data_IF_291964813866
#
_entry.id   IF_291964813866
#
_cell.length_a   1.000
_cell.length_b   1.000
_cell.length_c   1.000
_cell.angle_alpha   90.00
_cell.angle_beta   90.00
_cell.angle_gamma   90.00
#
_symmetry.space_group_name_H-M   'P 1'
#
loop_
_entity.id
_entity.type
_entity.pdbx_description
1 polymer ?
#
# COMPACT_ATOMS: atom_id res chain seq x y z
N UNK A 1 -61.15 35.30 8.00
CA UNK A 1 -60.32 33.94 7.51
C UNK A 1 -58.78 34.79 6.34
N UNK A 2 -57.84 35.15 7.42
CA UNK A 2 -56.25 35.86 7.21
C UNK A 2 -55.71 34.10 6.52
N UNK A 3 -54.95 34.76 5.24
CA UNK A 3 -54.22 33.68 4.48
C UNK A 3 -52.68 33.25 5.16
N UNK A 4 -52.37 32.43 5.17
CA UNK A 4 -50.95 31.44 5.46
C UNK A 4 -50.01 32.70 5.73
N UNK A 5 -49.19 32.10 6.19
CA UNK A 5 -48.08 32.28 7.33
C UNK A 5 -47.11 31.36 5.92
N UNK A 6 -45.75 31.20 5.34
CA UNK A 6 -45.14 30.58 4.79
C UNK A 6 -44.52 29.73 5.93
N UNK A 7 -44.97 28.36 5.80
CA UNK A 7 -44.53 27.45 6.63
C UNK A 7 -42.54 27.43 6.59
N UNK A 8 -41.91 27.40 7.30
CA UNK A 8 -39.96 27.20 7.37
C UNK A 8 -39.60 25.75 7.41
N UNK A 9 -40.44 24.52 6.88
CA UNK A 9 -40.04 23.30 7.83
C UNK A 9 -40.07 22.76 6.29
N UNK A 10 -39.12 22.76 5.53
CA UNK A 10 -39.33 21.23 5.07
C UNK A 10 -37.63 21.01 4.75
N UNK A 11 -37.31 20.04 5.43
CA UNK A 11 -35.73 19.49 5.79
C UNK A 11 -35.49 18.33 4.64
N UNK A 12 -34.17 18.81 3.91
CA UNK A 12 -33.84 17.49 3.27
C UNK A 12 -34.10 18.08 1.30
N UNK A 13 -34.22 19.34 0.93
CA UNK A 13 -33.43 19.47 0.02
C UNK A 13 -31.88 18.92 0.04
N UNK A 14 -31.35 17.68 -0.75
CA UNK A 14 -30.58 17.19 -1.10
C UNK A 14 -29.87 18.45 -1.81
N UNK A 15 -29.14 18.94 -1.32
CA UNK A 15 -28.18 19.97 -2.11
C UNK A 15 -27.35 19.39 -3.00
N UNK A 16 -27.66 19.15 -4.76
CA UNK A 16 -26.95 18.44 -5.34
C UNK A 16 -26.03 19.44 -5.86
N UNK A 17 -25.19 19.51 -4.70
CA UNK A 17 -23.89 20.63 -4.91
C UNK A 17 -22.93 19.66 -6.04
N UNK A 18 -23.29 20.26 -7.33
CA UNK A 18 -22.83 20.47 -8.39
C UNK A 18 -21.14 20.58 -8.00
N UNK A 19 -20.55 20.62 -6.94
CA UNK A 19 -19.17 21.08 -6.91
C UNK A 19 -18.05 19.75 -6.84
N UNK A 20 -17.46 20.09 -8.23
CA UNK A 20 -16.91 18.84 -8.52
C UNK A 20 -15.95 18.81 -8.04
N UNK A 21 -15.82 17.81 -6.83
CA UNK A 21 -14.43 16.99 -6.08
C UNK A 21 -13.55 16.86 -7.26
N UNK A 22 -12.60 17.35 -7.15
CA UNK A 22 -11.29 16.95 -7.69
C UNK A 22 -11.05 15.02 -7.51
N UNK A 23 -11.79 14.13 -7.70
CA UNK A 23 -12.15 12.96 -7.94
C UNK A 23 -10.93 12.25 -8.91
N UNK A 24 -10.51 13.40 -9.80
CA UNK A 24 -8.71 12.52 -10.30
C UNK A 24 -8.46 12.54 -9.24
N UNK A 25 -7.85 13.44 -8.05
CA UNK A 25 -6.86 13.64 -7.04
C UNK A 25 -6.68 12.57 -6.42
N UNK A 26 -8.29 12.16 -5.74
CA UNK A 26 -8.24 10.91 -4.59
C UNK A 26 -8.02 9.85 -6.08
N UNK A 27 -8.87 9.64 -7.23
CA UNK A 27 -8.28 7.75 -7.85
C UNK A 27 -7.17 8.12 -8.77
N UNK A 28 -5.91 9.48 -8.54
CA UNK A 28 -4.63 9.70 -8.30
C UNK A 28 -3.88 8.71 -7.33
N UNK A 29 -4.34 9.39 -6.08
CA UNK A 29 -3.62 8.78 -4.76
C UNK A 29 -3.83 7.22 -4.74
N UNK A 30 -5.22 6.87 -4.61
CA UNK A 30 -5.37 5.95 -4.71
C UNK A 30 -4.76 4.65 -5.29
N UNK A 31 -4.75 4.95 -6.52
CA UNK A 31 -3.81 4.27 -7.96
C UNK A 31 -2.83 4.03 -7.54
N UNK A 32 -1.61 4.82 -7.09
CA UNK A 32 -0.52 4.89 -6.66
C UNK A 32 -0.20 4.11 -4.93
N UNK A 33 -0.89 4.45 -4.31
CA UNK A 33 -1.02 3.36 -3.28
C UNK A 33 -1.58 1.88 -3.55
N UNK A 34 -2.52 1.80 -4.45
CA UNK A 34 -2.64 0.56 -5.06
C UNK A 34 -1.69 -0.13 -5.55
N UNK A 35 -0.29 -0.21 -6.01
CA UNK A 35 0.26 -0.24 -6.62
C UNK A 35 1.31 -1.40 -5.94
N UNK A 36 0.89 -0.89 -4.28
CA UNK A 36 1.90 -1.52 -3.35
C UNK A 36 1.39 -2.66 -3.21
N UNK A 37 0.10 -2.80 -3.29
CA UNK A 37 -0.48 -4.17 -3.20
C UNK A 37 -0.37 -4.97 -4.33
N UNK A 38 -0.50 -4.80 -5.42
CA UNK A 38 0.16 -5.55 -6.46
C UNK A 38 1.80 -6.49 -6.58
N UNK A 39 2.52 -5.47 -5.52
CA UNK A 39 3.47 -6.19 -5.13
C UNK A 39 3.67 -6.89 -4.21
N UNK A 40 2.65 -6.73 -3.50
CA UNK A 40 1.89 -7.70 -2.26
C UNK A 40 2.03 -8.78 -2.41
N UNK A 41 0.97 -9.20 -3.67
CA UNK A 41 0.55 -10.69 -4.42
C UNK A 41 1.60 -11.10 -5.03
N UNK A 42 2.71 -10.82 -5.61
CA UNK A 42 3.62 -10.88 -6.26
C UNK A 42 4.19 -11.51 -5.25
N UNK A 43 4.60 -10.79 -4.12
CA UNK A 43 4.94 -11.57 -2.83
C UNK A 43 5.13 -12.80 -2.25
N UNK A 44 3.48 -12.89 -2.19
CA UNK A 44 2.96 -13.68 -1.90
C UNK A 44 3.46 -14.73 -2.59
N UNK A 45 3.27 -14.87 -3.79
CA UNK A 45 3.45 -16.10 -4.88
C UNK A 45 4.91 -16.43 -5.26
N UNK A 46 5.74 -15.59 -5.15
CA UNK A 46 7.60 -15.59 -5.34
C UNK A 46 7.85 -16.98 -5.11
N UNK A 47 7.50 -17.79 -3.91
CA UNK A 47 8.48 -19.13 -3.65
C UNK A 47 8.18 -19.87 -4.99
N UNK A 48 6.41 -19.86 -5.43
CA UNK A 48 6.61 -20.80 -6.70
C UNK A 48 7.96 -20.59 -7.55
N UNK A 49 8.33 -19.29 -8.36
CA UNK A 49 8.76 -19.39 -8.79
C UNK A 49 10.23 -19.47 -8.94
N UNK A 50 10.51 -18.79 -7.29
CA UNK A 50 12.02 -19.50 -7.01
C UNK A 50 12.07 -20.90 -6.75
N UNK A 51 11.18 -21.73 -6.38
CA UNK A 51 11.05 -23.19 -6.12
C UNK A 51 11.42 -23.71 -7.72
N UNK A 52 10.40 -23.40 -8.68
CA UNK A 52 10.73 -23.46 -9.76
C UNK A 52 11.74 -23.39 -10.60
N UNK A 53 12.27 -22.69 -10.27
CA UNK A 53 13.92 -21.81 -11.21
C UNK A 53 14.68 -23.09 -10.46
N UNK A 54 14.97 -23.02 -8.84
CA UNK A 54 15.59 -23.78 -8.38
C UNK A 54 15.52 -25.20 -8.78
N UNK A 55 14.35 -25.84 -8.79
CA UNK A 55 14.33 -27.35 -9.48
C UNK A 55 14.49 -27.59 -11.11
N UNK A 56 15.13 -26.53 -11.64
CA UNK A 56 15.78 -26.72 -12.90
C UNK A 56 17.26 -27.84 -13.07
N UNK A 57 16.84 -28.61 -13.68
CA UNK A 57 18.02 -29.97 -13.58
C UNK A 57 19.92 -28.79 -13.86
N UNK A 58 19.23 -28.08 -14.59
CA UNK A 58 20.63 -26.68 -14.73
C UNK A 58 21.28 -26.01 -13.38
N UNK A 59 20.48 -25.78 -12.84
CA UNK A 59 20.38 -24.56 -12.10
C UNK A 59 21.65 -25.00 -10.84
N UNK A 60 22.79 -24.44 -10.65
CA UNK A 60 23.78 -24.14 -9.69
C UNK A 60 23.27 -24.13 -8.98
N UNK A 61 22.22 -24.05 -7.96
CA UNK A 61 21.60 -23.59 -6.58
C UNK A 61 20.92 -24.68 -6.27
N UNK A 62 20.88 -25.37 -5.21
CA UNK A 62 19.55 -25.96 -4.64
C UNK A 62 19.29 -25.70 -3.25
N UNK A 63 18.04 -25.63 -3.28
CA UNK A 63 17.23 -25.74 -1.73
C UNK A 63 16.89 -26.95 -0.85
N UNK A 64 17.29 -27.44 0.18
CA UNK A 64 16.24 -28.88 0.70
C UNK A 64 15.06 -28.40 1.05
N UNK A 65 14.17 -29.38 0.99
CA UNK A 65 12.63 -28.84 1.58
C UNK A 65 12.61 -28.19 3.11
N UNK A 66 13.31 -28.45 3.73
CA UNK A 66 13.41 -27.88 4.90
C UNK A 66 13.65 -26.55 4.81
N UNK A 67 14.62 -26.33 3.45
CA UNK A 67 15.18 -24.70 3.20
C UNK A 67 13.89 -23.82 2.72
N UNK A 68 13.51 -24.80 1.76
CA UNK A 68 12.11 -23.99 1.35
C UNK A 68 11.19 -23.88 2.06
N UNK A 69 10.63 -24.88 2.80
CA UNK A 69 9.81 -24.13 3.93
C UNK A 69 9.57 -23.16 5.12
N UNK A 70 11.42 -23.12 5.61
CA UNK A 70 11.50 -21.93 6.15
C UNK A 70 11.18 -20.74 5.10
N UNK A 71 11.57 -20.61 4.14
CA UNK A 71 11.77 -19.33 2.92
C UNK A 71 10.23 -18.98 2.76
N UNK A 72 9.28 -19.83 2.80
CA UNK A 72 8.28 -19.82 2.75
C UNK A 72 7.28 -19.23 3.86
N UNK A 73 7.90 -19.36 5.04
CA UNK A 73 7.43 -19.38 6.14
C UNK A 73 7.84 -18.05 7.12
N UNK A 74 8.99 -17.71 6.51
CA UNK A 74 9.77 -16.26 6.87
C UNK A 74 8.67 -14.81 6.47
N UNK A 75 8.13 -14.86 5.23
CA UNK A 75 7.16 -13.85 4.76
C UNK A 75 5.96 -13.94 5.33
N UNK A 76 5.52 -14.96 6.25
CA UNK A 76 4.25 -14.72 7.07
C UNK A 76 4.61 -14.23 8.57
N UNK A 77 5.73 -14.60 8.58
CA UNK A 77 6.17 -14.18 10.16
C UNK A 77 6.29 -12.78 10.27
N UNK A 78 7.34 -12.14 8.72
CA UNK A 78 7.94 -10.77 8.81
C UNK A 78 6.48 -9.89 8.93
N UNK A 79 5.25 -10.60 8.32
CA UNK A 79 3.85 -10.27 7.94
C UNK A 79 3.53 -9.65 9.04
N UNK A 80 3.37 -10.78 10.10
CA UNK A 80 3.26 -10.41 11.40
C UNK A 80 3.76 -9.17 11.89
N UNK A 81 4.87 -9.60 12.02
CA UNK A 81 6.08 -8.35 12.94
C UNK A 81 5.55 -6.67 12.25
N UNK A 82 5.51 -6.60 11.20
CA UNK A 82 5.44 -5.67 9.72
C UNK A 82 3.84 -5.33 10.12
N UNK A 83 2.66 -5.89 10.57
CA UNK A 83 1.35 -5.44 10.82
C UNK A 83 1.07 -4.91 12.03
N UNK A 84 2.21 -5.14 12.85
CA UNK A 84 2.02 -4.37 14.62
C UNK A 84 3.14 -2.72 14.21
N UNK A 85 3.76 -3.30 13.86
CA UNK A 85 5.05 -2.46 13.95
C UNK A 85 4.58 -0.93 12.63
N UNK A 86 3.73 -1.44 11.26
CA UNK A 86 3.44 -0.64 10.37
C UNK A 86 2.05 0.10 11.11
N UNK A 87 1.51 -0.60 11.82
CA UNK A 87 0.10 0.32 12.51
C UNK A 87 1.03 1.45 13.43
N UNK A 88 1.90 1.06 14.21
CA UNK A 88 2.60 2.07 15.49
C UNK A 88 3.08 3.04 14.78
N UNK A 89 3.67 3.04 13.80
CA UNK A 89 4.81 3.74 12.84
C UNK A 89 3.59 4.47 12.22
N UNK A 90 2.09 4.57 11.37
CA UNK A 90 1.72 5.08 10.70
C UNK A 90 0.71 6.21 11.54
N UNK A 91 0.39 5.55 12.67
CA UNK A 91 -0.26 6.72 14.06
C UNK A 91 1.11 7.67 14.30
N UNK A 92 2.56 7.09 14.59
CA UNK A 92 3.51 8.33 15.13
C UNK A 92 3.79 9.45 14.21
N UNK A 93 3.69 8.94 12.61
CA UNK A 93 4.54 9.69 11.85
C UNK A 93 4.06 9.71 10.61
N UNK A 94 2.45 9.12 10.60
CA UNK A 94 1.82 9.92 9.48
C UNK A 94 1.71 8.06 8.66
N UNK A 95 0.90 8.81 7.82
CA UNK A 95 0.30 7.36 6.79
C UNK A 95 1.25 7.57 5.71
N UNK A 96 1.53 8.65 4.85
CA UNK A 96 2.54 8.97 3.66
C UNK A 96 3.54 8.49 4.14
N UNK A 97 4.41 9.28 5.35
CA UNK A 97 5.39 8.45 5.76
C UNK A 97 5.67 7.21 5.79
N UNK A 98 4.67 6.29 6.60
CA UNK A 98 4.38 5.05 6.86
C UNK A 98 4.78 3.95 5.79
N UNK A 99 4.09 4.61 4.82
CA UNK A 99 3.83 3.98 3.54
C UNK A 99 5.53 3.84 2.51
N UNK A 100 6.27 4.76 2.66
CA UNK A 100 7.42 5.16 2.16
C UNK A 100 8.19 4.33 3.05
N UNK A 101 7.63 4.52 4.41
CA UNK A 101 9.12 3.78 5.14
C UNK A 101 8.80 2.27 4.19
N UNK A 102 7.77 1.40 4.44
CA UNK A 102 7.31 0.29 4.02
C UNK A 102 8.00 -0.70 2.69
N UNK A 103 7.96 0.85 1.43
CA UNK A 103 8.66 0.20 -0.04
C UNK A 103 10.49 0.45 0.23
N UNK A 104 10.97 0.95 1.26
CA UNK A 104 12.51 0.73 1.64
C UNK A 104 12.62 -1.14 2.00
N UNK A 105 12.46 -1.54 2.63
CA UNK A 105 12.58 -2.62 2.81
C UNK A 105 11.68 -3.86 1.94
N UNK A 106 11.06 -3.59 1.33
CA UNK A 106 10.24 -3.97 -0.47
C UNK A 106 11.45 -4.01 -1.09
N UNK A 107 12.05 -2.70 -1.62
CA UNK A 107 13.33 -2.62 -2.36
C UNK A 107 14.17 -3.44 -2.24
N UNK A 108 14.80 -3.06 -0.68
CA UNK A 108 16.21 -3.92 0.12
C UNK A 108 15.77 -5.52 -0.42
N UNK A 109 14.76 -5.88 0.21
CA UNK A 109 14.70 -7.16 0.10
C UNK A 109 14.55 -7.57 -1.19
N UNK A 110 13.91 -7.20 -2.53
CA UNK A 110 13.92 -8.04 -3.65
C UNK A 110 15.24 -7.66 -4.30
N UNK A 111 15.96 -6.66 -3.63
CA UNK A 111 17.57 -6.90 -4.17
C UNK A 111 18.00 -7.50 -3.82
N UNK A 112 18.26 -8.11 -2.87
CA UNK A 112 19.23 -9.07 -1.67
C UNK A 112 18.17 -10.61 -2.42
N UNK A 113 17.12 -10.75 -2.70
CA UNK A 113 16.51 -11.52 -3.67
C UNK A 113 17.08 -12.21 -5.34
N UNK A 114 17.39 -10.96 -5.68
CA UNK A 114 17.45 -10.47 -7.04
C UNK A 114 19.55 -11.07 -6.82
N UNK A 115 20.32 -9.89 -6.24
CA UNK A 115 21.55 -10.53 -5.52
C UNK A 115 21.85 -12.00 -5.47
N UNK A 116 21.21 -12.62 -4.72
CA UNK A 116 21.08 -14.21 -3.95
C UNK A 116 21.33 -15.13 -6.01
N UNK A 117 20.94 -14.64 -7.25
CA UNK A 117 21.15 -15.29 -7.94
C UNK A 117 22.69 -15.29 -8.76
N UNK A 118 23.35 -14.32 -8.37
CA UNK A 118 24.51 -13.26 -8.71
C UNK A 118 25.61 -14.32 -7.91
N UNK A 119 25.16 -15.03 -6.60
CA UNK A 119 26.30 -15.12 -5.58
C UNK A 119 26.64 -16.84 -5.93
N UNK A 120 27.76 -16.64 -5.35
CA UNK A 120 28.19 -18.09 -5.38
C UNK A 120 27.40 -19.23 -4.42
N UNK A 121 27.68 -20.24 -5.23
CA UNK A 121 26.73 -21.57 -4.32
C UNK A 121 27.29 -21.86 -2.93
N UNK A 122 26.96 -20.68 -2.03
CA UNK A 122 27.60 -20.58 -0.49
C UNK A 122 26.52 -20.67 0.50
N UNK A 123 26.75 -20.51 1.97
CA UNK A 123 26.04 -20.47 2.56
C UNK A 123 25.34 -19.23 2.75
N UNK A 124 26.11 -18.23 2.01
CA UNK A 124 25.41 -17.10 1.64
C UNK A 124 24.50 -16.54 0.81
N UNK A 125 24.36 -17.52 0.19
CA UNK A 125 22.97 -17.80 -0.71
C UNK A 125 21.62 -17.68 -0.04
N UNK A 126 21.84 -18.72 0.75
CA UNK A 126 20.67 -19.22 1.69
C UNK A 126 19.80 -17.91 2.32
N UNK A 127 21.49 -17.39 3.06
CA UNK A 127 20.59 -15.80 4.06
C UNK A 127 20.67 -14.54 3.52
N UNK A 128 21.04 -14.61 1.99
CA UNK A 128 20.27 -13.22 1.47
C UNK A 128 18.82 -13.69 0.93
N UNK A 129 18.76 -15.16 0.51
CA UNK A 129 16.80 -15.39 0.17
C UNK A 129 16.26 -15.08 1.95
N UNK A 130 16.50 -15.50 2.93
CA UNK A 130 15.88 -15.68 3.81
C UNK A 130 15.49 -14.02 4.43
N UNK A 131 17.01 -13.37 4.50
CA UNK A 131 16.74 -11.80 4.91
C UNK A 131 16.07 -11.12 3.87
N UNK A 132 16.18 -11.05 2.62
CA UNK A 132 15.52 -10.86 1.70
C UNK A 132 13.75 -11.00 1.60
N UNK A 133 13.16 -12.26 1.91
CA UNK A 133 11.98 -13.43 2.21
C UNK A 133 11.38 -12.54 3.82
N UNK A 134 12.19 -12.03 4.77
CA UNK A 134 11.93 -11.18 6.03
C UNK A 134 11.22 -9.98 5.80
N UNK A 135 12.10 -9.54 5.21
CA UNK A 135 12.09 -7.96 4.79
C UNK A 135 10.89 -7.36 3.64
N UNK A 136 10.73 -8.75 2.72
CA UNK A 136 9.30 -7.94 1.62
C UNK A 136 8.38 -8.62 3.00
N UNK A 137 8.33 -9.32 3.58
CA UNK A 137 7.09 -10.15 4.40
C UNK A 137 7.10 -8.99 5.78
N UNK A 138 7.92 -8.52 6.36
CA UNK A 138 7.93 -6.98 7.07
C UNK A 138 6.86 -5.93 6.26
N UNK A 139 7.48 -5.38 5.35
CA UNK A 139 6.95 -4.52 4.47
C UNK A 139 5.62 -4.88 4.13
N UNK A 140 5.16 -5.81 3.33
CA UNK A 140 3.42 -6.61 3.05
C UNK A 140 3.26 -6.46 4.11
N UNK A 141 3.32 -6.77 5.51
CA UNK A 141 2.41 -6.78 6.52
C UNK A 141 2.09 -5.26 7.08
N UNK A 142 2.77 -4.55 6.92
CA UNK A 142 3.55 -3.17 7.25
C UNK A 142 2.42 -2.22 6.45
N UNK A 143 2.83 -2.14 5.10
CA UNK A 143 1.59 -1.42 3.98
C UNK A 143 0.36 -2.08 3.76
N UNK A 144 0.09 -3.72 4.05
CA UNK A 144 -1.37 -3.86 4.07
C UNK A 144 -2.32 -3.14 5.22
N UNK A 145 -1.69 -3.12 6.15
CA UNK A 145 -2.45 -2.18 7.37
C UNK A 145 -2.41 -0.93 7.46
N UNK A 146 -1.45 0.20 6.59
CA UNK A 146 -1.75 1.08 6.17
C UNK A 146 -2.53 1.88 5.21
N UNK A 147 -2.24 0.99 4.19
CA UNK A 147 -2.77 1.37 2.80
C UNK A 147 -4.87 0.99 2.90
N UNK A 148 -5.09 0.23 3.63
CA UNK A 148 -6.44 0.38 3.68
C UNK A 148 -7.37 1.61 4.67
N UNK A 149 -5.61 2.04 5.62
CA UNK A 149 -6.46 3.31 6.57
C UNK A 149 -6.34 4.41 5.99
N UNK A 150 -5.39 4.61 4.63
CA UNK A 150 -4.75 5.89 3.73
C UNK A 150 -5.99 5.70 2.67
N UNK A 151 -6.51 4.55 2.20
CA UNK A 151 -7.39 4.66 1.13
C UNK A 151 -9.09 5.66 2.03
N UNK A 152 -9.05 5.07 2.83
CA UNK A 152 -10.36 5.15 4.28
C UNK A 152 -10.34 6.36 4.49
N UNK A 153 -9.50 6.70 4.75
CA UNK A 153 -9.31 8.38 4.69
C UNK A 153 -9.24 9.78 3.71
N UNK A 154 -8.84 9.14 2.92
CA UNK A 154 -8.66 9.81 1.29
C UNK A 154 -10.01 9.71 0.70
N UNK A 155 -10.77 8.34 0.89
CA UNK A 155 -11.61 8.34 -0.28
C UNK A 155 -13.10 8.80 0.33
N UNK A 156 -14.02 9.65 -0.98
CA UNK A 156 -15.51 9.47 0.11
C UNK A 156 -16.23 8.55 -0.08
N UNK A 157 -17.19 8.76 0.90
CA UNK A 157 -17.79 7.31 1.25
C UNK A 157 -18.51 6.10 0.29
N UNK A 158 -18.52 7.27 -0.85
CA UNK A 158 -19.55 6.43 -2.38
C UNK A 158 -17.89 5.38 -2.92
N UNK A 159 -16.79 6.20 -2.69
CA UNK A 159 -15.93 5.40 -3.62
C UNK A 159 -14.85 4.44 -2.61
N UNK A 160 -15.15 4.37 -1.21
CA UNK A 160 -14.37 3.51 -0.03
C UNK A 160 -14.60 2.39 -0.51
N UNK A 161 -16.10 1.74 -1.03
CA UNK A 161 -16.20 0.06 -1.48
C UNK A 161 -15.63 -0.34 -2.84
N UNK A 162 -15.50 0.92 -3.14
CA UNK A 162 -14.38 0.33 -4.94
C UNK A 162 -13.60 0.15 -4.57
N UNK A 163 -12.75 1.21 -3.69
CA UNK A 163 -11.25 1.41 -4.31
C UNK A 163 -10.84 0.02 -2.86
N UNK A 164 -11.51 -0.47 -1.89
CA UNK A 164 -11.30 -1.61 -1.07
C UNK A 164 -11.34 -2.67 -1.91
N UNK A 165 -11.90 -3.11 -2.76
CA UNK A 165 -12.53 -4.02 -4.05
C UNK A 165 -11.31 -4.13 -4.85
N UNK A 166 -10.87 -2.54 -5.11
CA UNK A 166 -10.12 -2.74 -6.26
C UNK A 166 -8.03 -3.14 -5.46
N UNK A 167 -8.29 -2.65 -4.52
CA UNK A 167 -6.88 -3.36 -3.28
C UNK A 167 -6.67 -4.62 -3.86
N UNK A 168 -7.53 -5.62 -3.24
CA UNK A 168 -7.49 -7.46 -3.28
C UNK A 168 -7.89 -7.56 -4.16
N UNK A 169 -8.38 -7.45 -5.55
CA UNK A 169 -8.38 -7.45 -7.22
C UNK A 169 -6.89 -7.13 -7.37
N UNK A 170 -5.78 -5.97 -7.05
CA UNK A 170 -4.76 -6.24 -7.38
C UNK A 170 -3.73 -7.13 -6.58
N UNK A 171 -3.88 -7.56 -5.75
CA UNK A 171 -3.44 -8.71 -4.91
C UNK A 171 -3.20 -10.00 -5.59
N UNK A 172 -4.88 -10.36 -6.20
CA UNK A 172 -4.75 -11.50 -7.19
C UNK A 172 -4.46 -11.48 -7.89
N UNK A 173 -4.61 -10.25 -8.90
CA UNK A 173 -3.26 -9.51 -10.10
C UNK A 173 -1.91 -9.90 -10.17
N UNK A 174 -1.69 -9.46 -9.13
CA UNK A 174 0.12 -9.71 -8.49
C UNK A 174 0.55 -11.40 -8.49
N UNK A 175 -0.74 -11.71 -8.01
CA UNK A 175 -0.38 -13.68 -7.74
C UNK A 175 -0.24 -13.99 -9.17
N UNK A 176 -1.18 -13.85 -10.03
CA UNK A 176 -1.41 -14.25 -11.53
C UNK A 176 -0.32 -14.29 -12.45
N UNK A 177 0.18 -12.63 -12.24
CA UNK A 177 1.37 -12.12 -12.57
C UNK A 177 2.45 -13.13 -12.58
N UNK A 178 2.32 -13.18 -11.43
CA UNK A 178 3.99 -13.76 -11.22
C UNK A 178 3.75 -15.18 -11.78
N UNK A 179 3.00 -16.24 -11.32
CA UNK A 179 3.05 -17.73 -11.83
C UNK A 179 3.19 -17.14 -13.38
N UNK A 180 2.01 -16.14 -14.49
CA UNK A 180 2.54 -15.95 -15.64
C UNK A 180 3.73 -15.79 -16.17
N UNK A 181 4.39 -15.34 -15.05
CA UNK A 181 6.07 -14.85 -15.27
C UNK A 181 6.86 -16.07 -15.06
N UNK A 182 6.56 -16.89 -14.24
CA UNK A 182 6.86 -17.79 -13.49
C UNK A 182 6.97 -18.90 -15.19
N UNK A 183 6.10 -19.45 -15.59
CA UNK A 183 5.37 -19.99 -16.51
C UNK A 183 6.50 -19.81 -18.31
N UNK A 184 7.43 -18.54 -17.99
CA UNK A 184 8.20 -18.53 -19.80
C UNK A 184 9.03 -18.90 -19.03
N UNK A 185 9.04 -19.62 -20.08
CA UNK A 185 10.11 -20.24 -20.38
C UNK A 185 11.80 -18.99 -20.60
N UNK A 186 12.67 -19.68 -19.25
CA UNK A 186 13.92 -18.59 -18.96
C UNK A 186 13.54 -17.26 -18.09
N UNK A 187 12.37 -17.08 -18.24
CA UNK A 187 12.10 -15.74 -16.82
C UNK A 187 12.46 -16.17 -15.57
N UNK A 188 13.64 -16.09 -15.20
CA UNK A 188 14.28 -16.38 -13.54
C UNK A 188 13.51 -15.71 -12.30
N UNK A 189 13.62 -15.75 -11.16
CA UNK A 189 13.55 -15.35 -10.54
C UNK A 189 14.21 -14.15 -9.76
N UNK A 190 15.14 -13.84 -10.52
CA UNK A 190 15.53 -12.73 -10.39
C UNK A 190 15.31 -11.78 -10.69
N UNK A 191 14.53 -12.07 -12.05
CA UNK A 191 14.05 -10.74 -12.98
C UNK A 191 12.58 -10.33 -12.65
N UNK A 192 11.79 -11.64 -12.16
CA UNK A 192 10.94 -11.12 -11.53
C UNK A 192 11.28 -10.21 -10.43
N UNK A 193 11.63 -10.50 -9.49
CA UNK A 193 12.62 -9.45 -8.29
C UNK A 193 13.04 -8.18 -8.63
N UNK A 194 13.62 -7.94 -10.18
CA UNK A 194 14.07 -6.52 -10.45
C UNK A 194 12.79 -5.48 -11.48
N UNK A 195 11.66 -6.40 -11.25
CA UNK A 195 10.59 -5.67 -11.78
C UNK A 195 10.23 -5.45 -10.73
N UNK A 196 9.82 -5.93 -9.74
CA UNK A 196 8.74 -6.01 -8.20
C UNK A 196 9.72 -4.40 -7.90
N UNK A 197 11.16 -4.65 -7.23
CA UNK A 197 11.87 -3.74 -7.41
C UNK A 197 11.82 -2.01 -8.08
N UNK A 198 11.67 -2.18 -9.65
CA UNK A 198 10.91 -1.05 -10.12
C UNK A 198 10.27 -0.54 -10.15
N UNK A 199 8.85 -1.58 -9.47
CA UNK A 199 7.26 -1.08 -9.32
C UNK A 199 7.44 -0.24 -8.37
N UNK A 200 8.13 -0.73 -7.10
CA UNK A 200 8.33 -0.14 -5.78
C UNK A 200 9.21 0.87 -5.94
N UNK A 201 10.20 1.28 -6.62
CA UNK A 201 10.52 2.56 -6.84
C UNK A 201 9.57 3.50 -7.53
N UNK A 202 9.12 3.14 -8.46
CA UNK A 202 8.00 3.88 -9.30
C UNK A 202 7.23 4.48 -7.90
N UNK A 203 6.45 3.63 -7.15
CA UNK A 203 5.91 3.88 -5.80
C UNK A 203 5.99 4.93 -5.00
N UNK A 204 7.72 4.78 -4.62
CA UNK A 204 8.42 5.70 -3.99
C UNK A 204 8.09 7.01 -4.23
N UNK A 205 8.76 7.07 -5.64
CA UNK A 205 8.75 8.26 -6.26
C UNK A 205 7.38 8.95 -6.62
N UNK A 206 6.59 8.27 -6.73
CA UNK A 206 4.80 8.85 -7.31
C UNK A 206 4.64 9.53 -5.80
N UNK A 207 4.78 8.99 -4.46
CA UNK A 207 4.03 9.34 -3.38
C UNK A 207 5.15 10.39 -2.93
N UNK A 208 6.55 10.62 -2.98
CA UNK A 208 6.71 11.81 -2.99
C UNK A 208 5.78 13.32 -3.07
N UNK A 209 4.96 13.21 -4.48
CA UNK A 209 3.93 13.97 -4.74
C UNK A 209 2.22 14.06 -3.95
N UNK A 210 2.17 13.19 -3.69
CA UNK A 210 0.91 12.61 -2.59
C UNK A 210 1.20 13.69 -1.40
N UNK A 211 -0.16 14.17 -1.04
CA UNK A 211 -0.58 14.76 0.24
C UNK A 211 -0.39 13.80 1.38
N UNK A 212 -0.25 14.21 2.10
CA UNK A 212 -0.76 13.38 4.12
C UNK A 212 -2.30 13.31 3.88
N UNK A 213 -2.28 12.14 4.62
CA UNK A 213 -4.17 12.31 5.12
C UNK A 213 -4.45 13.59 5.97
N UNK A 214 -5.68 13.90 5.49
CA UNK A 214 -6.01 15.43 7.02
C UNK A 214 -6.06 14.91 8.65
N UNK A 215 -6.75 13.84 8.27
CA UNK A 215 -6.74 13.04 9.74
C UNK A 215 -5.23 12.57 10.66
N UNK A 216 -4.66 11.73 9.77
CA UNK A 216 -3.42 12.31 10.22
C UNK A 216 -3.10 13.67 11.08
N UNK A 217 -2.87 14.67 10.16
CA UNK A 217 -2.52 15.89 9.88
C UNK A 217 -3.47 16.31 11.29
N UNK A 218 -4.41 16.27 11.67
CA UNK A 218 -5.13 16.45 12.35
C UNK A 218 -4.91 16.44 13.52
N UNK A 219 -4.93 15.28 13.54
CA UNK A 219 -4.57 14.19 14.93
C UNK A 219 -3.01 14.53 15.51
N UNK A 220 -1.96 15.02 14.91
CA UNK A 220 -0.69 15.59 15.08
C UNK A 220 -0.46 16.88 15.03
N UNK A 221 -1.55 17.79 15.52
CA UNK A 221 -2.07 19.26 15.43
C UNK A 221 -1.54 19.88 14.37
N UNK A 222 -1.22 19.89 13.06
CA UNK A 222 -0.77 20.14 11.50
C UNK A 222 -2.63 21.04 10.78
N UNK A 223 -2.82 21.53 11.89
CA UNK A 223 -4.24 21.95 11.15
C UNK A 223 -3.83 22.84 9.47
N UNK A 224 -3.10 23.71 9.44
CA UNK A 224 -2.82 24.27 8.46
C UNK A 224 -2.42 23.70 6.82
N UNK A 225 -1.66 22.51 7.14
CA UNK A 225 -1.47 21.40 6.50
C UNK A 225 -2.87 20.42 6.27
N UNK A 226 -3.41 19.83 7.18
CA UNK A 226 -4.49 19.47 7.31
C UNK A 226 -5.81 20.10 6.30
N UNK A 227 -5.70 21.19 6.03
CA UNK A 227 -6.63 22.20 5.57
C UNK A 227 -5.48 22.12 3.71
N UNK A 228 -4.54 22.13 3.58
CA UNK A 228 -4.47 22.50 2.18
C UNK A 228 -4.47 20.69 2.22
N UNK A 229 -4.47 19.65 2.58
CA UNK A 229 -4.22 18.51 1.95
C UNK A 229 -5.71 18.17 1.52
N UNK A 230 -7.07 18.69 2.76
CA UNK A 230 -8.43 18.84 2.15
C UNK A 230 -8.53 19.72 0.92
N UNK A 231 -8.13 20.57 0.67
CA UNK A 231 -8.13 21.29 -0.56
C UNK A 231 -7.73 20.72 -1.60
N UNK A 232 -6.62 20.52 -1.57
CA UNK A 232 -6.22 19.25 -2.58
C UNK A 232 -6.83 18.34 -3.26
N UNK A 233 -7.71 17.06 -2.06
CA UNK A 233 -8.46 16.07 -2.38
C UNK A 233 -9.65 16.81 -2.68
N UNK A 234 -10.76 17.73 -2.15
CA UNK A 234 -11.92 17.97 -2.72
C UNK A 234 -12.33 19.27 -2.72
N UNK A 235 -11.15 20.14 -3.23
CA UNK A 235 -10.89 21.61 -3.97
C UNK A 235 -11.05 22.71 -3.36
N UNK A 236 -11.30 23.74 -3.81
CA UNK A 236 -10.87 25.40 -3.16
C UNK A 236 -11.76 25.73 -2.44
N UNK A 237 -12.80 25.28 -2.28
CA UNK A 237 -14.64 25.02 -1.74
C UNK A 237 -14.53 24.76 -0.23
N UNK A 238 -13.16 23.96 0.05
CA UNK A 238 -13.77 23.23 1.45
C UNK A 238 -12.90 23.49 3.09
N UNK A 239 -12.91 25.04 3.08
CA UNK A 239 -12.59 25.72 4.37
C UNK A 239 -13.57 25.12 5.23
N UNK A 240 -14.98 24.56 5.14
CA UNK A 240 -15.56 24.59 6.25
C UNK A 240 -16.08 23.12 6.42
N UNK A 241 -15.41 22.25 5.97
CA UNK A 241 -15.34 20.75 6.31
C UNK A 241 -13.58 20.65 7.01
N UNK A 242 -12.90 21.40 6.59
CA UNK A 242 -11.70 21.41 7.47
C UNK A 242 -11.92 21.86 9.05
N UNK A 243 -12.76 23.10 8.93
CA UNK A 243 -13.47 23.61 10.34
C UNK A 243 -14.07 22.18 11.05
N UNK A 244 -15.02 22.28 10.42
CA UNK A 244 -16.51 20.83 11.20
C UNK A 244 -15.18 19.67 11.80
N UNK A 245 -14.01 19.13 11.17
CA UNK A 245 -13.61 18.02 11.20
C UNK A 245 -12.39 18.55 12.55
N UNK A 246 -11.81 19.93 12.83
CA UNK A 246 -10.94 20.55 14.02
C UNK A 246 -12.25 20.95 14.84
N UNK A 247 -13.49 20.63 15.29
CA UNK A 247 -14.44 20.54 15.94
C UNK A 247 -15.03 19.71 16.48
N UNK A 248 -14.93 18.69 15.89
CA UNK A 248 -15.15 17.13 15.91
C UNK A 248 -13.87 16.75 17.02
N UNK A 249 -12.67 16.81 16.34
CA UNK A 249 -11.24 16.36 16.61
C UNK A 249 -11.19 17.21 18.27
N UNK A 250 -11.70 18.74 18.80
CA UNK A 250 -11.58 18.95 20.02
C UNK A 250 -12.76 18.78 20.91
N UNK A 251 -13.29 18.12 20.49
CA UNK A 251 -14.46 17.47 21.33
C UNK A 251 -13.96 16.22 21.66
N UNK A 252 -13.36 15.41 20.86
CA UNK A 252 -13.15 14.21 21.36
C UNK A 252 -11.71 13.98 22.25
N UNK A 253 -11.09 15.21 22.49
CA UNK A 253 -9.52 15.09 23.53
C UNK A 253 -10.33 15.82 24.62
#
# INVERSE_FOLDING_TARGET
>A
MPPDSPNPASPHRIRRNGDGERQWSVVLSCSVVTLLCLTSGVTIAIPSNVFLDLAQKDSPHRLTIFQQSVFAALASAGAVVGGLAGGWVADRWGRKCSLMFTGVPVLVGYLFISYAHFSPVTETFVILLYVGRLLTGIAMGSSSAVVGVYITEVSSPKLRGLFGTAQECLVVAGITLNYALGSINGFLYHQTSLVVAGIVTLFEVLMVWMPETPRSLLSRGYATEAEKALQWLRGPNSPTAAKELIKRSNKTS
#
